data_IF_031676369197
#
_entry.id   IF_031676369197
#
_cell.length_a   1.000
_cell.length_b   1.000
_cell.length_c   1.000
_cell.angle_alpha   90.00
_cell.angle_beta   90.00
_cell.angle_gamma   90.00
#
_symmetry.space_group_name_H-M   'P 1'
#
loop_
_entity.id
_entity.type
_entity.pdbx_description
1 polymer ?
#
# COMPACT_ATOMS: atom_id res chain seq x y z
N UNK A 1 -12.33 -0.15 0.32
CA UNK A 1 -13.17 0.56 0.94
C UNK A 1 -13.15 2.05 0.59
N UNK A 2 -12.13 2.61 0.87
CA UNK A 2 -11.45 3.95 -0.13
C UNK A 2 -10.15 3.60 -0.58
N UNK A 3 -9.87 4.42 -1.51
CA UNK A 3 -8.75 4.84 -2.30
C UNK A 3 -8.82 6.15 -2.35
N UNK A 4 -7.48 6.31 -1.74
CA UNK A 4 -6.78 7.65 -0.75
C UNK A 4 -5.52 8.26 -1.96
N UNK A 5 -5.88 9.32 -2.47
CA UNK A 5 -4.50 9.69 -3.17
C UNK A 5 -3.37 10.62 -2.11
N UNK A 6 -2.41 10.36 -2.36
CA UNK A 6 -1.32 11.14 -1.43
C UNK A 6 -0.86 12.63 -1.67
N UNK A 7 -0.84 13.37 -0.98
CA UNK A 7 -0.80 14.44 -0.56
C UNK A 7 1.13 15.30 -1.10
N UNK A 8 1.53 14.19 -0.48
CA UNK A 8 2.75 14.32 -0.18
C UNK A 8 4.06 12.86 -0.70
N UNK A 9 4.83 13.06 -1.15
CA UNK A 9 6.18 11.93 -0.94
C UNK A 9 6.26 11.53 0.08
N UNK A 10 6.37 10.06 0.57
CA UNK A 10 6.49 9.43 1.28
C UNK A 10 7.22 8.38 0.98
N UNK A 11 9.16 8.31 2.16
CA UNK A 11 10.12 7.57 1.92
C UNK A 11 9.78 5.75 1.56
N UNK A 12 8.92 5.70 1.10
CA UNK A 12 8.80 3.95 0.97
C UNK A 12 9.88 3.53 0.12
N UNK A 13 10.31 2.41 0.66
CA UNK A 13 11.48 1.58 -0.17
C UNK A 13 11.52 1.15 -1.20
N UNK A 14 12.57 0.93 -2.46
CA UNK A 14 12.41 1.46 -3.23
C UNK A 14 11.36 0.59 -4.30
N UNK A 15 11.31 -0.59 -3.91
CA UNK A 15 10.25 -1.68 -4.33
C UNK A 15 8.83 -1.29 -4.45
N UNK A 16 8.53 -0.60 -3.30
CA UNK A 16 7.10 0.13 -3.29
C UNK A 16 7.54 1.64 -3.34
N UNK A 17 8.25 2.12 -3.24
CA UNK A 17 7.99 3.95 -4.12
C UNK A 17 7.78 3.99 -5.16
N UNK A 18 7.81 2.81 -6.01
CA UNK A 18 7.85 2.70 -7.62
C UNK A 18 6.50 2.32 -8.16
N UNK A 19 6.00 1.83 -7.14
CA UNK A 19 4.33 1.40 -7.32
C UNK A 19 3.75 2.59 -7.60
N UNK A 20 2.52 2.79 -8.55
CA UNK A 20 1.32 3.41 -8.66
C UNK A 20 0.35 3.53 -7.66
N UNK A 21 0.48 2.46 -6.61
CA UNK A 21 -0.70 2.07 -5.74
C UNK A 21 0.14 1.25 -4.86
N UNK A 22 -0.34 1.69 -3.65
CA UNK A 22 0.11 0.86 -2.34
C UNK A 22 -1.07 0.06 -1.63
N UNK A 23 -1.23 -1.23 -1.06
CA UNK A 23 -2.53 -1.88 -0.27
C UNK A 23 -1.89 -1.77 0.84
N UNK A 24 -2.88 -0.86 2.13
CA UNK A 24 -2.65 -0.74 3.44
C UNK A 24 -3.55 -1.52 4.45
N UNK A 25 -3.20 -2.46 5.27
CA UNK A 25 -3.95 -3.40 6.31
C UNK A 25 -4.54 -2.00 6.95
N UNK A 26 -5.79 -2.08 7.54
CA UNK A 26 -6.59 -1.15 8.40
C UNK A 26 -6.13 -1.62 9.64
N UNK A 27 -5.85 -2.89 10.14
CA UNK A 27 -5.62 -3.30 11.51
C UNK A 27 -4.40 -3.43 11.91
N UNK A 28 -3.48 -4.00 11.03
CA UNK A 28 -2.17 -3.59 11.39
C UNK A 28 -1.31 -2.88 10.72
N UNK A 29 -1.70 -2.04 9.61
CA UNK A 29 -0.98 -0.99 9.20
C UNK A 29 0.49 -1.57 8.05
N UNK A 30 0.21 -3.37 7.95
CA UNK A 30 1.10 -3.77 7.06
C UNK A 30 1.26 -2.94 5.35
N UNK A 31 2.01 -2.73 4.87
CA UNK A 31 1.61 -2.01 3.50
C UNK A 31 2.26 -3.38 2.16
N UNK A 32 1.44 -3.40 0.94
CA UNK A 32 1.86 -4.45 0.08
C UNK A 32 1.98 -3.79 -1.13
N UNK A 33 2.55 -4.56 -2.03
CA UNK A 33 2.44 -4.11 -3.58
C UNK A 33 1.65 -4.53 -4.30
N UNK A 34 1.14 -5.72 -4.29
CA UNK A 34 -0.21 -6.23 -5.33
C UNK A 34 -1.46 -6.20 -4.38
N UNK A 35 -2.69 -6.31 -4.92
CA UNK A 35 -3.85 -6.70 -4.32
C UNK A 35 -4.11 -8.03 -3.98
N UNK A 36 -3.64 -8.99 -4.68
CA UNK A 36 -3.55 -10.68 -4.51
C UNK A 36 -2.66 -10.77 -2.97
N UNK A 37 -1.93 -10.37 -2.84
CA UNK A 37 -0.96 -10.03 -1.94
C UNK A 37 -2.26 -9.68 -0.35
N UNK A 38 -2.57 -8.26 -0.78
CA UNK A 38 -3.36 -7.65 0.33
C UNK A 38 -4.66 -8.59 0.79
N UNK A 39 -5.29 -8.94 -0.16
CA UNK A 39 -6.06 -10.46 -0.23
C UNK A 39 -6.07 -11.34 0.34
N UNK A 40 -4.65 -12.14 0.34
CA UNK A 40 -4.50 -13.18 1.21
C UNK A 40 -3.97 -13.10 2.75
N UNK A 41 -3.80 -11.39 2.92
CA UNK A 41 -3.36 -11.21 4.34
C UNK A 41 -4.58 -10.74 5.18
N UNK A 42 -5.83 -9.86 4.78
CA UNK A 42 -6.93 -9.72 5.09
C UNK A 42 -7.70 -11.60 5.64
#
# INVERSE_FOLDING_TARGET
KYEIDTWYFSPYPEEYGKQPKLWICEYCLKYMRLEKTYRYHM
#
